data_IF_375468169876
#
_entry.id   IF_375468169876
#
_cell.length_a   1.000
_cell.length_b   1.000
_cell.length_c   1.000
_cell.angle_alpha   90.00
_cell.angle_beta   90.00
_cell.angle_gamma   90.00
#
_symmetry.space_group_name_H-M   'P 1'
#
loop_
_entity.id
_entity.type
_entity.pdbx_description
1 polymer ?
#
# COMPACT_ATOMS: atom_id res chain seq x y z
N UNK A 1 -0.98 15.19 -3.34
CA UNK A 1 -1.96 14.09 -3.57
C UNK A 1 -2.08 12.62 -3.83
N UNK A 2 -2.22 11.59 -2.91
CA UNK A 2 -1.92 10.70 -3.03
C UNK A 2 -2.07 9.69 -4.77
N UNK A 3 -1.19 8.86 -4.88
CA UNK A 3 -1.32 8.07 -5.98
C UNK A 3 -2.37 6.98 -6.02
N UNK A 4 -3.09 7.07 -5.81
CA UNK A 4 -4.27 6.04 -5.44
C UNK A 4 -4.83 5.81 -6.87
N UNK A 5 -5.17 6.49 -7.66
CA UNK A 5 -5.61 6.56 -9.11
C UNK A 5 -4.84 5.70 -9.68
N UNK A 6 -3.36 6.08 -9.58
CA UNK A 6 -2.76 4.96 -10.62
C UNK A 6 -3.00 3.85 -9.75
N UNK A 7 -2.48 3.23 -8.79
CA UNK A 7 -3.01 2.12 -8.15
C UNK A 7 -4.09 1.55 -8.23
N UNK A 8 -5.07 1.90 -8.65
CA UNK A 8 -6.38 1.52 -9.31
C UNK A 8 -6.16 0.86 -10.28
N UNK A 9 -5.73 1.64 -11.37
CA UNK A 9 -5.41 1.55 -12.29
C UNK A 9 -4.04 0.42 -12.72
N UNK A 10 -3.43 0.25 -11.85
CA UNK A 10 -2.41 -0.79 -11.97
C UNK A 10 -3.35 -2.53 -11.92
N UNK A 11 -4.12 -2.40 -11.00
CA UNK A 11 -5.06 -3.25 -10.46
C UNK A 11 -5.95 -3.88 -11.51
N UNK A 12 -6.43 -2.86 -12.24
CA UNK A 12 -7.25 -2.87 -13.48
C UNK A 12 -6.41 -3.65 -14.55
N UNK A 13 -5.21 -2.87 -15.08
CA UNK A 13 -4.74 -3.68 -16.07
C UNK A 13 -3.11 -4.57 -15.39
N UNK A 14 -3.96 -5.43 -14.36
CA UNK A 14 -2.68 -6.76 -14.51
C UNK A 14 -3.54 -7.64 -13.29
N UNK A 15 -4.68 -7.21 -12.84
CA UNK A 15 -5.58 -8.24 -11.98
C UNK A 15 -5.82 -9.43 -12.74
N UNK A 16 -5.76 -9.49 -14.14
CA UNK A 16 -5.63 -11.63 -14.85
C UNK A 16 -4.62 -11.89 -14.46
N UNK A 17 -3.40 -11.24 -14.34
CA UNK A 17 -2.16 -12.26 -13.96
C UNK A 17 -1.23 -12.18 -12.94
N UNK A 18 -1.75 -11.21 -11.46
CA UNK A 18 -1.35 -10.97 -10.27
C UNK A 18 -2.64 -10.58 -9.33
N UNK A 19 -1.89 -10.93 -8.30
CA UNK A 19 -3.15 -10.89 -6.95
C UNK A 19 -2.76 -9.26 -6.55
N UNK A 20 -3.14 -8.45 -5.46
CA UNK A 20 -3.10 -7.31 -5.29
C UNK A 20 -3.89 -7.38 -3.90
N UNK A 21 -2.75 -6.54 -3.22
CA UNK A 21 -2.86 -6.69 -1.04
C UNK A 21 -2.71 -5.17 -1.00
N UNK A 22 -3.37 -4.63 -0.10
CA UNK A 22 -3.05 -3.18 0.70
C UNK A 22 -3.08 -3.59 2.04
N UNK A 23 -1.74 -3.41 2.74
CA UNK A 23 -1.74 -3.21 4.28
C UNK A 23 -1.90 -1.95 4.70
N UNK A 24 -2.84 -1.94 5.62
CA UNK A 24 -2.48 0.10 5.99
C UNK A 24 -2.00 -0.66 7.53
N UNK A 25 -1.53 0.68 7.15
CA UNK A 25 -0.32 0.79 8.47
C UNK A 25 -0.23 1.80 9.20
N UNK A 26 0.23 2.09 10.01
CA UNK A 26 0.30 3.44 11.54
C UNK A 26 0.30 4.95 10.28
N UNK A 27 -0.02 5.31 10.98
CA UNK A 27 -0.30 7.15 10.19
C UNK A 27 1.25 7.61 10.30
N UNK A 28 1.92 8.41 9.26
CA UNK A 28 2.85 8.75 9.68
C UNK A 28 2.60 10.48 9.96
N UNK A 29 1.20 10.91 9.16
CA UNK A 29 0.83 12.25 9.40
C UNK A 29 -0.36 12.32 10.16
N UNK A 30 -0.65 11.36 11.44
CA UNK A 30 -1.86 11.83 12.01
C UNK A 30 -2.00 13.37 12.42
N UNK A 31 -3.19 13.69 12.97
CA UNK A 31 -4.14 14.59 12.74
C UNK A 31 -3.27 15.05 14.74
N UNK A 32 -2.67 14.36 15.13
CA UNK A 32 -2.69 14.36 16.60
C UNK A 32 -1.11 14.10 16.99
N UNK A 33 -0.72 13.85 15.53
CA UNK A 33 1.06 13.88 15.65
C UNK A 33 1.62 15.19 14.78
N UNK A 34 2.48 14.75 13.95
CA UNK A 34 3.61 15.44 12.72
C UNK A 34 1.84 15.69 11.64
N UNK A 35 1.12 16.58 12.05
CA UNK A 35 -0.23 16.60 10.86
C UNK A 35 0.62 17.65 10.03
N UNK A 36 -0.15 17.30 8.33
CA UNK A 36 -0.02 18.14 7.37
C UNK A 36 -1.31 19.01 7.24
N UNK A 37 -1.42 20.36 7.05
CA UNK A 37 -1.98 21.05 6.29
C UNK A 37 -3.18 20.24 5.57
N UNK A 38 -4.42 20.52 5.37
CA UNK A 38 -5.59 19.64 4.68
C UNK A 38 -5.09 18.22 4.46
N UNK A 39 -4.47 17.90 5.59
CA UNK A 39 -5.05 15.99 5.39
C UNK A 39 -6.28 15.71 6.16
N UNK A 40 -6.42 14.58 5.45
CA UNK A 40 -7.65 13.73 6.49
C UNK A 40 -7.06 13.89 8.25
N UNK A 41 -8.57 14.03 9.17
CA UNK A 41 -8.49 13.75 10.38
C UNK A 41 -8.27 12.69 11.26
N UNK A 42 -7.28 11.87 10.85
CA UNK A 42 -7.22 10.77 11.60
C UNK A 42 -5.95 10.80 12.47
N UNK A 43 -6.40 10.40 13.98
CA UNK A 43 -5.54 10.69 14.75
C UNK A 43 -4.71 8.84 14.86
N UNK A 44 -3.28 8.81 15.91
CA UNK A 44 -2.38 7.67 16.03
C UNK A 44 -3.53 7.12 16.97
N UNK A 45 -3.73 5.71 16.16
CA UNK A 45 -4.16 4.80 16.36
C UNK A 45 -3.96 4.25 17.97
N UNK A 46 -4.61 3.93 18.76
CA UNK A 46 -4.93 3.65 20.13
C UNK A 46 -4.60 2.27 20.71
N UNK A 47 -5.30 1.38 19.30
CA UNK A 47 -5.87 0.26 19.42
C UNK A 47 -6.29 -0.37 18.17
N UNK A 48 -6.30 -1.68 17.78
CA UNK A 48 -6.84 -2.32 16.97
C UNK A 48 -8.05 -1.50 16.01
N UNK A 49 -8.88 -1.53 17.07
CA UNK A 49 -10.37 -1.15 16.59
C UNK A 49 -10.20 0.25 15.86
N UNK A 50 -9.69 1.08 16.39
CA UNK A 50 -8.61 2.71 15.64
C UNK A 50 -8.76 2.09 14.62
N UNK A 51 -7.17 1.16 14.39
CA UNK A 51 -7.03 1.05 12.61
C UNK A 51 -7.69 0.85 12.23
N UNK A 52 -8.60 -0.59 12.51
CA UNK A 52 -9.62 -1.22 11.62
C UNK A 52 -10.95 0.36 10.78
N UNK A 53 -11.33 0.70 12.29
CA UNK A 53 -12.56 1.92 11.84
C UNK A 53 -11.64 2.75 10.63
N UNK A 54 -10.34 3.33 10.83
CA UNK A 54 -9.17 4.19 10.16
C UNK A 54 -9.25 3.39 8.51
N UNK A 55 -9.53 1.95 8.49
CA UNK A 55 -8.92 1.65 6.93
C UNK A 55 -10.36 1.71 6.90
N UNK A 56 -11.65 1.81 7.18
CA UNK A 56 -12.97 1.93 6.48
C UNK A 56 -12.61 3.41 5.78
N UNK A 57 -12.24 4.00 5.80
CA UNK A 57 -11.77 5.24 5.22
C UNK A 57 -11.37 4.80 3.75
N UNK A 58 -10.10 3.80 3.48
CA UNK A 58 -9.40 3.51 2.51
C UNK A 58 -10.74 2.67 1.97
N UNK A 59 -11.69 1.93 2.35
CA UNK A 59 -12.45 0.84 1.62
C UNK A 59 -13.38 1.48 0.83
N UNK A 60 -14.01 3.05 1.66
CA UNK A 60 -14.48 3.70 0.74
C UNK A 60 -14.41 4.15 -0.41
N UNK A 61 -13.09 4.17 -0.65
CA UNK A 61 -12.45 4.75 -1.88
C UNK A 61 -12.63 3.78 -2.91
N UNK A 62 -12.86 2.52 -2.89
CA UNK A 62 -13.02 0.92 -3.46
C UNK A 62 -11.31 0.56 -4.07
N UNK A 63 -10.80 0.28 -3.18
CA UNK A 63 -9.24 0.20 -4.02
C UNK A 63 -9.35 -1.11 -5.16
N UNK A 64 -10.90 -1.93 -5.05
CA UNK A 64 -11.03 -2.91 -5.76
C UNK A 64 -9.96 -4.25 -5.43
N UNK A 65 -8.98 -4.29 -4.60
CA UNK A 65 -8.64 -5.51 -4.03
C UNK A 65 -8.66 -5.66 -2.35
N UNK A 66 -8.06 -7.00 -1.93
CA UNK A 66 -8.40 -6.82 -0.54
C UNK A 66 -7.79 -5.83 0.59
N UNK A 67 -8.07 -5.39 1.68
CA UNK A 67 -7.13 -4.59 2.69
C UNK A 67 -7.02 -5.50 3.96
N UNK A 68 -6.08 -5.51 4.03
CA UNK A 68 -6.03 -5.37 6.06
C UNK A 68 -5.03 -4.52 6.75
N UNK A 69 -4.97 -4.95 8.21
CA UNK A 69 -4.23 -3.81 8.36
C UNK A 69 -3.26 -4.29 8.73
N UNK A 70 -2.35 -3.62 9.69
CA UNK A 70 -1.12 -3.87 9.92
C UNK A 70 -1.28 -4.31 11.92
N UNK A 71 -0.70 -5.38 12.50
CA UNK A 71 -0.80 -5.24 13.58
C UNK A 71 -0.11 -3.90 14.73
N UNK A 72 -0.90 -3.77 16.12
CA UNK A 72 -0.49 -2.52 16.75
C UNK A 72 0.75 -2.49 16.98
N UNK A 73 1.84 -3.68 16.94
CA UNK A 73 3.38 -3.65 17.00
C UNK A 73 3.90 -3.56 15.52
N UNK A 74 3.33 -2.88 14.64
CA UNK A 74 4.20 -2.47 13.84
C UNK A 74 4.30 -3.50 13.38
N UNK A 75 4.22 -4.62 12.73
CA UNK A 75 5.06 -5.36 12.27
C UNK A 75 5.30 -5.36 10.77
N UNK A 76 4.45 -5.15 9.89
CA UNK A 76 4.41 -4.89 8.37
C UNK A 76 5.35 -3.76 8.32
N UNK A 77 4.81 -2.83 8.71
CA UNK A 77 5.33 -1.59 8.58
C UNK A 77 6.71 -1.30 8.91
N UNK A 78 7.32 -1.98 9.94
CA UNK A 78 8.99 -2.13 10.11
C UNK A 78 9.56 -3.65 9.28
N UNK A 79 9.23 -4.29 8.86
CA UNK A 79 9.85 -5.40 8.57
C UNK A 79 9.83 -5.16 6.82
N UNK A 80 8.93 -4.26 6.62
CA UNK A 80 8.85 -3.72 5.13
C UNK A 80 9.59 -2.53 4.97
N UNK A 81 9.88 -1.93 5.91
CA UNK A 81 10.41 -0.25 6.11
C UNK A 81 9.33 0.92 5.32
N UNK A 82 7.99 0.74 5.30
CA UNK A 82 7.12 0.98 4.43
C UNK A 82 6.41 2.14 4.77
N UNK A 83 7.12 2.82 6.14
CA UNK A 83 6.08 4.34 6.58
C UNK A 83 6.89 5.32 5.44
N UNK A 84 6.18 6.17 4.84
CA UNK A 84 4.71 6.37 5.18
C UNK A 84 4.34 5.34 3.83
N UNK A 85 4.49 4.72 3.01
CA UNK A 85 4.27 3.85 1.27
C UNK A 85 5.38 3.13 0.85
N UNK A 86 4.55 2.26 0.68
CA UNK A 86 5.92 1.34 -0.12
C UNK A 86 5.09 0.44 -0.91
N UNK A 87 6.03 0.16 -2.45
CA UNK A 87 5.22 -1.20 -3.54
C UNK A 87 6.34 -1.89 -3.08
N UNK A 88 5.59 -3.45 -3.14
CA UNK A 88 6.65 -4.50 -3.46
C UNK A 88 5.61 -5.25 -4.80
N UNK A 89 6.54 -6.04 -5.11
CA UNK A 89 6.14 -7.33 -5.62
C UNK A 89 6.34 -8.36 -5.40
N UNK A 90 6.04 -9.57 -5.07
CA UNK A 90 6.34 -11.13 -4.04
C UNK A 90 6.12 -11.75 -5.75
N UNK A 91 7.20 -13.01 -5.88
CA UNK A 91 6.67 -13.72 -6.46
C UNK A 91 7.34 -15.49 -5.89
N UNK A 92 6.86 -16.19 -5.78
CA UNK A 92 7.48 -17.73 -5.16
C UNK A 92 7.86 -17.24 -3.61
N UNK A 93 6.87 -16.59 -2.61
CA UNK A 93 8.05 -15.90 -1.65
C UNK A 93 8.91 -15.28 -1.65
N UNK A 94 9.73 -14.65 -2.69
CA UNK A 94 10.43 -13.94 -2.78
C UNK A 94 10.11 -12.45 -3.26
N UNK A 95 11.25 -11.17 -2.80
CA UNK A 95 10.86 -9.84 -3.60
C UNK A 95 11.35 -10.12 -4.84
N UNK A 96 10.28 -9.86 -5.81
CA UNK A 96 10.80 -9.51 -7.33
C UNK A 96 11.34 -7.72 -7.26
N UNK A 97 10.19 -7.32 -6.76
CA UNK A 97 10.77 -5.75 -7.30
C UNK A 97 10.20 -5.12 -5.33
N UNK A 98 11.04 -3.69 -5.12
CA UNK A 98 10.69 -2.97 -4.03
C UNK A 98 11.44 -1.75 -4.33
N UNK A 99 9.86 -0.69 -4.29
CA UNK A 99 9.93 0.32 -4.51
C UNK A 99 10.44 1.13 -3.83
N UNK A 100 10.75 2.32 -3.53
CA UNK A 100 11.29 3.45 -3.19
C UNK A 100 10.50 4.20 -1.85
N UNK A 101 10.36 4.19 -0.65
CA UNK A 101 9.69 5.15 0.33
C UNK A 101 9.14 5.93 -0.13
N UNK A 102 7.91 6.02 -0.04
CA UNK A 102 7.26 7.43 -0.03
C UNK A 102 7.39 8.59 1.02
N UNK A 103 6.80 10.06 0.61
CA UNK A 103 6.21 9.92 -0.26
C UNK A 103 6.50 10.68 -1.70
N UNK A 104 7.85 11.04 -1.28
CA UNK A 104 8.70 11.37 -2.25
C UNK A 104 9.39 10.32 -3.68
N UNK A 105 8.93 9.13 -3.44
CA UNK A 105 9.94 8.18 -3.92
C UNK A 105 8.76 6.89 -4.79
N UNK A 106 7.82 7.27 -3.99
CA UNK A 106 6.79 6.30 -4.58
C UNK A 106 6.15 6.64 -5.64
N UNK A 107 6.34 5.41 -6.47
CA UNK A 107 6.03 5.54 -7.76
C UNK A 107 5.67 4.14 -8.41
N UNK A 108 4.21 4.22 -8.58
CA UNK A 108 2.96 3.11 -9.17
C UNK A 108 3.36 2.70 -10.42
N UNK A 109 3.97 3.87 -11.73
CA UNK A 109 4.55 3.48 -12.60
C UNK A 109 5.92 2.50 -12.87
N UNK A 110 6.95 2.61 -11.72
CA UNK A 110 7.83 1.92 -11.58
C UNK A 110 7.44 0.13 -11.43
N UNK A 111 6.14 -0.56 -10.81
CA UNK A 111 5.92 -1.46 -10.56
C UNK A 111 4.81 -2.30 -11.96
N UNK A 112 4.39 -1.23 -13.03
CA UNK A 112 4.01 -0.86 -14.36
C UNK A 112 5.29 -1.22 -15.21
N UNK A 113 6.28 -0.81 -15.30
CA UNK A 113 7.68 -1.37 -15.91
C UNK A 113 8.11 -2.65 -15.76
N UNK A 114 7.62 -3.09 -14.27
CA UNK A 114 8.13 -4.44 -14.13
C UNK A 114 7.44 -5.77 -14.53
N UNK A 115 6.07 -5.30 -13.89
CA UNK A 115 4.99 -6.02 -14.67
C UNK A 115 4.61 -6.25 -16.01
N UNK A 116 4.62 -5.69 -16.80
CA UNK A 116 5.37 -6.09 -18.42
C UNK A 116 6.55 -7.11 -18.80
N UNK A 117 7.32 -6.78 -18.22
CA UNK A 117 8.68 -7.32 -18.37
C UNK A 117 8.61 -8.81 -18.00
N UNK A 118 7.52 -8.78 -16.74
CA UNK A 118 7.15 -10.21 -15.95
C UNK A 118 5.91 -10.73 -17.23
N UNK A 119 5.54 -10.44 -18.29
CA UNK A 119 4.39 -11.24 -19.18
C UNK A 119 4.77 -11.94 -19.67
N UNK A 120 5.91 -11.91 -20.31
CA UNK A 120 6.44 -12.88 -20.95
C UNK A 120 6.93 -14.52 -20.54
N UNK A 121 7.07 -14.61 -19.33
CA UNK A 121 7.04 -15.40 -18.17
C UNK A 121 5.79 -15.73 -17.64
N UNK A 122 4.68 -16.67 -17.73
CA UNK A 122 3.50 -16.97 -17.32
C UNK A 122 3.70 -17.73 -16.18
N UNK A 123 4.15 -17.17 -15.07
CA UNK A 123 4.27 -17.77 -13.74
C UNK A 123 3.16 -17.19 -12.88
N UNK A 124 2.14 -18.41 -12.21
CA UNK A 124 1.64 -18.58 -11.25
C UNK A 124 1.96 -17.89 -10.14
N UNK A 125 1.10 -17.11 -9.35
CA UNK A 125 1.56 -16.36 -8.26
C UNK A 125 2.56 -15.36 -8.16
N UNK A 126 2.15 -14.48 -9.17
CA UNK A 126 2.98 -13.20 -8.85
C UNK A 126 1.74 -12.08 -7.39
N UNK A 127 2.41 -11.89 -6.21
CA UNK A 127 1.52 -10.69 -5.49
C UNK A 127 2.27 -9.57 -6.01
N UNK A 128 1.28 -8.81 -5.62
CA UNK A 128 1.55 -7.48 -5.25
C UNK A 128 1.27 -7.14 -3.89
N UNK A 129 2.33 -6.46 -2.77
CA UNK A 129 1.67 -6.13 -1.74
C UNK A 129 2.42 -4.54 -1.71
N UNK A 130 1.17 -3.79 -1.24
CA UNK A 130 1.31 -2.52 -0.42
C UNK A 130 1.20 -2.24 0.05
N UNK A 131 2.01 -1.43 1.19
CA UNK A 131 1.59 -0.60 2.49
C UNK A 131 1.14 0.50 1.92
N UNK A 132 -0.04 1.30 3.08
CA UNK A 132 -0.56 2.79 2.46
C UNK A 132 -0.45 3.16 4.18
N UNK A 133 -0.28 4.16 4.05
CA UNK A 133 -1.11 5.64 5.65
C UNK A 133 -2.50 5.90 4.71
N UNK A 134 -3.19 6.29 5.12
CA UNK A 134 -3.88 7.62 4.64
C UNK A 134 -3.39 8.69 4.68
N UNK A 135 -2.29 8.93 4.52
CA UNK A 135 -1.58 10.05 4.40
C UNK A 135 -1.23 10.77 2.99
N UNK A 136 -1.98 12.07 2.61
CA UNK A 136 -1.82 12.18 0.76
C UNK A 136 -0.42 12.39 0.37
#
# INVERSE_FOLDING_TARGET
MFKFDQFKRLIEDFSSIADFLVIYIEEAHASDGWAFKNNMDIRNHQNLQDRLQAAHLLLARSPQCPVVVDTMQNQSSQLYAALPERLYIIQEGRILYKGKSGPWNYNPEEVRAVGRASQGLALPETQLAFTLDLCP
#
